data_IF_833448710095
#
_entry.id   IF_833448710095
#
_cell.length_a   1.000
_cell.length_b   1.000
_cell.length_c   1.000
_cell.angle_alpha   90.00
_cell.angle_beta   90.00
_cell.angle_gamma   90.00
#
_symmetry.space_group_name_H-M   'P 1'
#
loop_
_entity.id
_entity.type
_entity.pdbx_description
1 polymer ?
#
# COMPACT_ATOMS: atom_id res chain seq x y z
N UNK A 1 7.59 1.54 13.84
CA UNK A 1 6.14 1.11 14.42
C UNK A 1 5.21 1.47 13.37
N UNK A 2 3.55 0.85 12.85
CA UNK A 2 2.88 1.41 12.41
C UNK A 2 2.72 2.51 12.10
N UNK A 3 2.95 3.71 11.06
CA UNK A 3 2.61 5.05 10.96
C UNK A 3 1.71 5.07 9.68
N UNK A 4 0.25 4.48 9.60
CA UNK A 4 -0.61 4.60 8.33
C UNK A 4 -0.91 6.04 8.49
N UNK A 5 -0.99 6.42 6.77
CA UNK A 5 -0.66 8.05 6.14
C UNK A 5 -2.04 7.88 5.27
N UNK A 6 -2.68 7.03 4.66
CA UNK A 6 -4.07 7.18 4.29
C UNK A 6 -4.69 5.57 4.03
N UNK A 7 -6.49 5.42 3.19
CA UNK A 7 -7.02 3.87 3.60
C UNK A 7 -7.43 4.04 2.09
N UNK A 8 -7.44 2.98 1.56
CA UNK A 8 -8.66 2.33 0.85
C UNK A 8 -9.23 0.68 0.80
N UNK A 9 -10.21 0.78 0.94
CA UNK A 9 -11.37 0.04 0.88
C UNK A 9 -11.81 -0.98 -0.37
N UNK A 10 -11.61 -1.89 -0.39
CA UNK A 10 -11.89 -2.55 -1.60
C UNK A 10 -13.11 -3.13 -1.41
N UNK A 11 -14.32 -3.77 -2.40
CA UNK A 11 -15.86 -3.86 -2.12
C UNK A 11 -15.95 -5.39 -1.85
N UNK A 12 -14.31 -6.33 -1.71
CA UNK A 12 -14.43 -7.00 -0.67
C UNK A 12 -14.35 -7.00 0.90
N UNK A 13 -14.61 -5.84 1.33
CA UNK A 13 -14.06 -5.39 2.76
C UNK A 13 -12.63 -5.68 3.04
N UNK A 14 -11.57 -5.71 1.92
CA UNK A 14 -10.13 -5.78 2.19
C UNK A 14 -9.82 -3.93 1.99
N UNK A 15 -8.69 -4.05 3.58
CA UNK A 15 -8.62 -2.58 3.77
C UNK A 15 -6.59 -2.39 2.80
N UNK A 16 -6.41 -1.93 2.48
CA UNK A 16 -5.04 -1.21 2.15
C UNK A 16 -4.87 -0.29 2.89
N UNK A 17 -3.79 -0.16 3.53
CA UNK A 17 -3.15 0.93 4.41
C UNK A 17 -1.70 1.05 4.39
N UNK A 18 -1.50 2.25 3.61
CA UNK A 18 -0.14 2.72 3.13
C UNK A 18 0.50 2.95 4.81
N UNK A 19 1.49 2.74 4.89
CA UNK A 19 2.54 2.62 6.26
C UNK A 19 3.61 3.63 5.64
N UNK A 20 3.92 4.53 6.64
CA UNK A 20 5.60 6.04 6.90
C UNK A 20 6.42 4.88 7.13
N UNK A 21 6.64 4.06 7.95
CA UNK A 21 7.98 3.35 8.15
C UNK A 21 7.60 2.02 8.02
N UNK A 22 6.66 1.81 7.11
CA UNK A 22 6.60 0.96 6.15
C UNK A 22 6.56 0.53 4.75
N UNK A 23 5.74 -0.44 3.70
CA UNK A 23 5.02 -0.01 2.49
C UNK A 23 3.51 0.21 2.65
N UNK A 24 2.87 -1.42 2.96
CA UNK A 24 1.44 -1.74 3.09
C UNK A 24 0.96 -2.57 3.80
N UNK A 25 0.01 -2.40 4.33
CA UNK A 25 -0.76 -3.53 5.36
C UNK A 25 -1.76 -3.36 4.69
N UNK A 26 -2.03 -5.01 4.78
CA UNK A 26 -3.69 -5.37 3.51
C UNK A 26 -4.41 -5.95 5.32
N UNK A 27 -5.55 -5.30 5.58
CA UNK A 27 -6.31 -6.18 6.71
C UNK A 27 -7.83 -6.44 6.11
N UNK A 28 -8.46 -7.46 6.87
CA UNK A 28 -9.83 -7.54 7.04
C UNK A 28 -10.43 -6.13 8.23
N UNK A 29 -12.16 -6.23 7.90
CA UNK A 29 -12.48 -5.40 8.43
C UNK A 29 -12.11 -5.38 9.62
N UNK A 30 -12.28 -7.03 10.37
CA UNK A 30 -11.63 -6.93 11.89
C UNK A 30 -10.60 -6.15 12.03
N UNK A 31 -9.52 -6.39 11.12
CA UNK A 31 -8.25 -5.32 11.39
C UNK A 31 -7.22 -6.46 11.67
N UNK A 32 -7.39 -7.58 11.22
CA UNK A 32 -6.59 -8.90 11.51
C UNK A 32 -5.40 -8.20 9.65
N UNK A 33 -4.42 -8.59 9.82
CA UNK A 33 -3.16 -8.83 8.97
C UNK A 33 -3.46 -10.12 8.21
N UNK A 34 -4.09 -9.80 6.74
CA UNK A 34 -4.03 -10.80 5.87
C UNK A 34 -2.45 -10.41 4.92
N UNK A 35 -2.06 -9.74 5.08
CA UNK A 35 -0.46 -9.62 4.01
C UNK A 35 -0.15 -8.09 4.55
N UNK A 36 1.35 -8.24 4.36
CA UNK A 36 2.04 -6.64 4.34
C UNK A 36 2.67 -6.70 2.65
N UNK A 37 2.67 -5.50 2.39
CA UNK A 37 3.57 -5.88 1.00
C UNK A 37 5.13 -4.61 1.71
N UNK A 38 5.71 -5.31 0.42
CA UNK A 38 7.09 -4.42 0.89
C UNK A 38 7.38 -3.45 -0.37
N UNK A 39 8.23 -2.13 -0.48
CA UNK A 39 8.45 -1.58 -1.49
C UNK A 39 9.60 -2.00 -2.35
N UNK A 40 9.17 -1.84 -3.28
CA UNK A 40 10.13 -2.59 -4.53
C UNK A 40 11.35 -1.49 -4.73
N UNK A 41 11.43 -0.45 -4.42
CA UNK A 41 12.33 1.31 -3.92
C UNK A 41 13.29 0.80 -2.27
N UNK A 42 14.11 0.99 -2.59
CA UNK A 42 15.16 0.95 -1.25
C UNK A 42 14.47 2.41 -1.29
N UNK A 43 14.00 3.04 -0.49
CA UNK A 43 13.62 4.02 0.25
C UNK A 43 14.02 4.98 1.65
N UNK A 44 14.48 3.40 2.54
CA UNK A 44 15.01 4.10 3.49
C UNK A 44 14.05 3.72 4.62
N UNK A 45 14.40 4.25 5.79
CA UNK A 45 13.70 4.15 7.19
C UNK A 45 12.71 5.30 7.21
N UNK A 46 11.81 5.36 7.31
CA UNK A 46 10.35 6.78 7.35
C UNK A 46 9.87 7.58 6.25
N UNK A 47 10.31 6.69 4.69
CA UNK A 47 9.75 6.87 3.43
C UNK A 47 9.45 5.85 2.58
N UNK A 48 8.53 5.28 3.67
CA UNK A 48 7.33 4.45 3.36
C UNK A 48 6.21 5.11 2.03
N UNK A 49 5.47 4.17 2.20
CA UNK A 49 4.16 4.81 1.43
C UNK A 49 3.20 5.88 2.23
N UNK A 50 2.94 6.77 1.48
CA UNK A 50 1.85 8.28 1.61
C UNK A 50 0.86 8.38 1.38
N UNK A 51 0.16 7.53 0.83
CA UNK A 51 -0.78 7.81 -0.40
C UNK A 51 -1.64 6.32 -1.02
N UNK A 52 -2.78 6.18 -1.43
CA UNK A 52 -3.51 5.12 -2.19
C UNK A 52 -4.36 5.73 -2.85
N UNK A 53 -4.33 5.11 -4.29
CA UNK A 53 -5.52 5.30 -5.00
C UNK A 53 -5.69 4.17 -6.14
N UNK A 54 -7.03 4.20 -6.62
CA UNK A 54 -7.36 2.97 -7.19
C UNK A 54 -8.36 3.78 -8.27
N UNK A 55 -8.00 3.29 -9.69
CA UNK A 55 -8.83 3.54 -10.71
C UNK A 55 -9.97 2.57 -11.41
N UNK A 56 -10.80 2.82 -11.75
CA UNK A 56 -11.73 2.18 -12.51
C UNK A 56 -11.16 0.26 -13.17
N UNK A 57 -9.93 0.49 -13.64
CA UNK A 57 -9.48 -0.92 -13.92
C UNK A 57 -9.19 -1.97 -12.64
N UNK A 58 -9.40 -1.19 -11.50
CA UNK A 58 -8.77 -1.69 -10.41
C UNK A 58 -7.53 -2.25 -9.92
N UNK A 59 -6.50 -0.85 -10.82
CA UNK A 59 -5.49 -1.00 -10.62
C UNK A 59 -4.88 0.18 -9.36
N UNK A 60 -3.51 -0.33 -8.96
CA UNK A 60 -3.79 0.29 -7.43
C UNK A 60 -2.14 0.90 -7.52
N UNK A 61 -1.78 2.63 -7.13
CA UNK A 61 -1.25 3.09 -7.36
C UNK A 61 -0.84 3.85 -5.81
N UNK A 62 0.46 3.79 -5.79
CA UNK A 62 1.07 4.07 -4.22
C UNK A 62 1.58 4.72 -4.29
N UNK A 63 1.84 6.31 -3.44
CA UNK A 63 2.55 7.06 -3.57
C UNK A 63 3.87 7.08 -2.50
N UNK A 64 4.87 6.93 -2.96
CA UNK A 64 6.52 6.80 -1.51
C UNK A 64 6.90 7.77 -2.11
N UNK A 65 7.94 8.07 -1.05
CA UNK A 65 8.57 9.47 -0.69
C UNK A 65 9.97 8.34 -1.05
N UNK A 66 10.96 8.88 -1.89
CA UNK A 66 12.34 8.29 -2.48
C UNK A 66 13.15 9.29 -2.70
N UNK A 67 14.26 9.62 -1.91
CA UNK A 67 15.60 10.64 -1.60
C UNK A 67 15.09 12.11 -2.13
N UNK A 68 13.75 12.52 -1.20
CA UNK A 68 13.11 13.60 -1.16
C UNK A 68 12.67 14.18 -2.14
N UNK A 69 12.30 13.22 -3.55
CA UNK A 69 11.48 13.31 -4.95
C UNK A 69 9.92 12.24 -4.49
N UNK A 70 9.09 12.01 -4.93
CA UNK A 70 7.43 11.95 -4.89
C UNK A 70 7.67 10.53 -6.04
N UNK A 71 7.51 9.38 -6.32
CA UNK A 71 7.35 8.61 -6.99
C UNK A 71 5.85 7.92 -6.73
N UNK A 72 5.09 7.63 -7.78
CA UNK A 72 4.18 6.91 -7.97
C UNK A 72 4.20 5.43 -9.01
N UNK A 73 4.22 4.68 -8.00
CA UNK A 73 3.53 3.68 -9.32
C UNK A 73 2.60 2.35 -9.13
N UNK A 74 2.29 2.13 -10.18
CA UNK A 74 0.89 0.88 -10.18
C UNK A 74 1.86 -0.26 -9.28
N UNK A 75 1.12 -0.93 -8.66
CA UNK A 75 1.77 -1.79 -7.78
C UNK A 75 0.84 -3.09 -8.33
N UNK A 76 -0.26 -3.42 -8.68
CA UNK A 76 -0.63 -4.45 -8.90
C UNK A 76 -1.82 -4.52 -9.87
N UNK A 77 -2.35 -5.53 -10.46
CA UNK A 77 -3.91 -6.01 -10.70
C UNK A 77 -4.42 -6.88 -10.10
N UNK A 78 -5.39 -6.46 -9.45
CA UNK A 78 -5.76 -7.36 -8.27
C UNK A 78 -6.03 -8.98 -8.05
N UNK A 79 -5.65 -9.31 -9.46
CA UNK A 79 -6.44 -10.78 -9.50
C UNK A 79 -4.69 -11.65 -9.19
N UNK A 80 -3.44 -10.82 -9.05
CA UNK A 80 -2.14 -11.77 -8.51
C UNK A 80 -1.51 -11.67 -7.92
N UNK A 81 -1.60 -11.58 -6.68
CA UNK A 81 -0.65 -11.36 -5.33
C UNK A 81 -1.38 -11.73 -3.82
N UNK A 82 -2.83 -11.78 -3.69
CA UNK A 82 -3.37 -12.21 -2.56
C UNK A 82 -2.97 -13.91 -2.03
N UNK A 83 -2.21 -14.64 -2.91
CA UNK A 83 -2.14 -15.93 -2.65
C UNK A 83 -0.65 -15.78 -3.04
N UNK A 84 0.57 -15.08 -2.24
CA UNK A 84 1.99 -15.51 -1.94
C UNK A 84 1.68 -15.05 -0.45
#
# INVERSE_FOLDING_TARGET
MARPCDIYVDEDEVFYVPELDGFMSILSVDGDIIASWDSPLDAGWGNGAHAVWVDSHGDLYVNQNVEGHRWSSTLASRDSRINQ
#
